data_IF_816676428531
#
_entry.id   IF_816676428531
#
_cell.length_a   1.000
_cell.length_b   1.000
_cell.length_c   1.000
_cell.angle_alpha   90.00
_cell.angle_beta   90.00
_cell.angle_gamma   90.00
#
_symmetry.space_group_name_H-M   'P 1'
#
loop_
_entity.id
_entity.type
_entity.pdbx_description
1 polymer ?
#
# COMPACT_ATOMS: atom_id res chain seq x y z
N UNK A 1 11.05 -13.27 3.34
CA UNK A 1 10.80 -12.46 4.67
C UNK A 1 12.55 -11.45 4.33
N UNK A 2 13.34 -11.95 4.67
CA UNK A 2 14.59 -11.74 4.08
C UNK A 2 14.96 -10.78 2.25
N UNK A 3 14.43 -11.95 1.34
CA UNK A 3 14.42 -11.32 -0.27
C UNK A 3 13.87 -9.84 0.01
N UNK A 4 12.10 -9.94 0.70
CA UNK A 4 11.95 -8.65 0.50
C UNK A 4 12.35 -7.40 1.33
N UNK A 5 12.89 -8.16 2.44
CA UNK A 5 13.49 -6.73 2.94
C UNK A 5 14.86 -6.86 1.82
N UNK A 6 15.60 -7.43 1.22
CA UNK A 6 16.59 -6.90 0.41
C UNK A 6 15.85 -6.59 -0.81
N UNK A 7 15.13 -6.47 -1.54
CA UNK A 7 14.56 -6.03 -2.55
C UNK A 7 13.84 -4.58 -2.15
N UNK A 8 13.43 -4.43 -1.20
CA UNK A 8 12.59 -2.90 -0.86
C UNK A 8 14.16 -2.11 -0.78
N UNK A 9 14.96 -2.95 0.62
CA UNK A 9 16.31 -1.85 0.56
C UNK A 9 16.85 -1.61 -0.61
N UNK A 10 17.32 -2.12 -1.57
CA UNK A 10 17.86 -2.15 -2.77
C UNK A 10 16.66 -1.05 -3.77
N UNK A 11 15.72 -0.93 -3.66
CA UNK A 11 14.85 0.21 -4.51
C UNK A 11 14.98 1.57 -3.61
N UNK A 12 15.03 1.62 -2.74
CA UNK A 12 15.19 2.42 -1.45
C UNK A 12 16.69 3.26 -1.31
N UNK A 13 17.46 2.27 -1.25
CA UNK A 13 19.14 3.07 -0.70
C UNK A 13 19.96 2.15 -1.97
N UNK A 14 20.00 2.52 -3.35
CA UNK A 14 20.79 1.27 -4.13
C UNK A 14 22.52 1.57 -4.17
N UNK A 15 22.71 2.39 -3.60
CA UNK A 15 24.01 2.60 -3.45
C UNK A 15 24.50 2.19 -2.08
N UNK A 16 23.54 1.47 -0.93
CA UNK A 16 24.19 1.04 0.34
C UNK A 16 24.08 -0.55 0.21
N UNK A 17 24.71 -1.28 1.11
CA UNK A 17 24.69 -2.54 1.04
C UNK A 17 23.78 -2.56 2.13
N UNK A 18 23.10 -4.00 1.72
CA UNK A 18 21.77 -4.17 2.67
C UNK A 18 21.95 -4.89 4.06
N UNK A 19 21.14 -4.36 4.60
CA UNK A 19 21.55 -4.85 6.19
C UNK A 19 19.95 -5.13 6.97
N UNK A 20 20.15 -6.03 7.61
CA UNK A 20 18.47 -6.41 8.23
C UNK A 20 18.33 -5.22 9.52
N UNK A 21 19.53 -4.98 9.78
CA UNK A 21 18.92 -4.12 11.45
C UNK A 21 19.95 -2.80 10.55
N UNK A 22 18.85 -1.62 10.79
CA UNK A 22 20.14 -0.42 10.13
C UNK A 22 18.71 1.02 10.49
N UNK A 23 19.03 2.22 11.21
CA UNK A 23 18.74 3.18 11.21
C UNK A 23 17.87 4.06 9.89
N UNK A 24 18.15 3.88 8.69
CA UNK A 24 17.58 4.18 7.52
C UNK A 24 16.32 3.57 7.05
N UNK A 25 16.09 2.14 8.25
CA UNK A 25 14.91 1.59 7.91
C UNK A 25 13.82 2.53 8.40
N UNK A 26 14.21 3.25 10.02
CA UNK A 26 13.39 4.53 10.10
C UNK A 26 12.75 5.76 9.10
N UNK A 27 13.63 6.31 7.88
CA UNK A 27 13.03 6.58 6.75
C UNK A 27 11.70 6.10 6.05
N UNK A 28 11.75 4.77 6.15
CA UNK A 28 10.40 3.79 5.69
C UNK A 28 9.34 3.56 6.56
N UNK A 29 9.79 4.65 7.63
CA UNK A 29 8.85 4.34 9.12
C UNK A 29 8.61 3.30 10.21
N UNK A 30 9.90 2.56 10.06
CA UNK A 30 10.22 0.90 10.98
C UNK A 30 10.50 1.79 12.14
N UNK A 31 10.19 1.70 13.45
CA UNK A 31 10.43 2.02 14.26
C UNK A 31 11.17 1.59 15.07
N UNK A 32 11.96 0.43 15.31
CA UNK A 32 12.92 -0.06 15.50
C UNK A 32 14.99 -0.12 14.76
N UNK A 33 14.46 0.29 13.21
CA UNK A 33 15.64 0.42 12.39
C UNK A 33 15.62 -2.05 12.22
N UNK A 34 14.58 -2.36 12.24
CA UNK A 34 14.15 -3.97 12.14
C UNK A 34 12.82 -3.84 11.68
N UNK A 35 12.70 -4.01 9.88
CA UNK A 35 11.44 -4.67 9.48
C UNK A 35 11.17 -6.03 9.92
N UNK A 36 12.21 -7.12 9.98
CA UNK A 36 11.92 -8.34 10.01
C UNK A 36 11.23 -8.45 11.52
N UNK A 37 11.31 -7.44 13.13
CA UNK A 37 10.38 -7.80 13.95
C UNK A 37 9.54 -7.03 14.29
N UNK A 38 9.15 -6.04 13.23
CA UNK A 38 7.71 -4.92 12.77
C UNK A 38 6.80 -5.61 11.85
N UNK A 39 7.29 -6.55 10.74
CA UNK A 39 6.66 -7.30 9.94
C UNK A 39 6.55 -8.54 10.31
N UNK A 40 6.42 -8.79 11.38
CA UNK A 40 6.45 -10.74 11.81
C UNK A 40 4.96 -11.12 11.52
N UNK A 41 4.01 -10.26 12.07
CA UNK A 41 2.35 -10.27 10.95
C UNK A 41 1.81 -10.30 9.75
N UNK A 42 2.57 -10.00 8.92
CA UNK A 42 1.58 -8.68 7.88
C UNK A 42 2.63 -9.25 6.45
N UNK A 43 3.10 -10.92 6.94
CA UNK A 43 4.40 -11.31 5.77
C UNK A 43 4.10 -11.33 4.25
N UNK A 44 2.54 -11.55 3.81
CA UNK A 44 2.20 -12.31 1.99
C UNK A 44 2.25 -10.90 1.59
N UNK A 45 1.20 -10.02 1.88
CA UNK A 45 0.74 -8.84 1.44
C UNK A 45 2.16 -7.72 1.43
N UNK A 46 2.38 -7.03 2.29
CA UNK A 46 3.63 -5.79 2.40
C UNK A 46 4.72 -6.48 1.53
N UNK A 47 5.40 -7.71 1.35
CA UNK A 47 6.78 -7.98 1.56
C UNK A 47 6.76 -8.58 0.15
N UNK A 48 5.36 -8.27 -0.76
CA UNK A 48 5.69 -8.49 -2.66
C UNK A 48 5.37 -7.00 -2.69
N UNK A 49 3.99 -6.35 -2.33
CA UNK A 49 3.80 -5.18 -2.70
C UNK A 49 5.14 -4.17 -2.61
N UNK A 50 5.57 -4.08 -2.02
CA UNK A 50 6.73 -2.77 -1.46
C UNK A 50 7.59 -2.93 -2.68
N UNK A 51 8.00 -4.09 -3.02
CA UNK A 51 8.97 -4.35 -4.32
C UNK A 51 8.47 -4.38 -5.42
N UNK A 52 7.08 -4.44 -5.45
CA UNK A 52 6.19 -4.11 -6.96
C UNK A 52 5.77 -2.98 -7.15
N UNK A 53 5.58 -2.17 -5.96
CA UNK A 53 5.61 -0.63 -6.63
C UNK A 53 6.55 0.18 -6.83
N UNK A 54 7.78 -0.34 -5.92
CA UNK A 54 8.85 0.27 -6.06
C UNK A 54 9.74 0.19 -7.45
N UNK A 55 9.39 -0.97 -7.88
CA UNK A 55 9.68 -1.68 -9.74
C UNK A 55 8.92 -0.98 -10.91
N UNK A 56 7.48 -1.39 -10.02
CA UNK A 56 6.15 -1.00 -11.47
C UNK A 56 5.95 0.42 -11.25
N UNK A 57 5.89 1.20 -10.27
CA UNK A 57 5.49 2.71 -10.38
C UNK A 57 6.54 4.05 -9.54
N UNK A 58 8.25 3.14 -9.73
CA UNK A 58 9.33 3.61 -9.34
C UNK A 58 8.98 5.16 -8.76
N UNK A 59 8.39 6.11 -9.82
CA UNK A 59 8.57 7.62 -10.20
C UNK A 59 7.60 8.00 -9.02
N UNK A 60 6.77 7.30 -8.67
CA UNK A 60 5.80 7.65 -7.57
C UNK A 60 6.17 7.51 -6.18
N UNK A 61 6.06 5.83 -6.20
CA UNK A 61 6.91 5.12 -4.93
C UNK A 61 8.08 6.12 -4.73
N UNK A 62 8.85 6.56 -4.97
CA UNK A 62 9.99 7.20 -4.60
C UNK A 62 9.76 9.06 -4.60
N UNK A 63 9.08 9.31 -5.10
CA UNK A 63 8.37 10.60 -4.69
C UNK A 63 7.72 10.47 -3.37
N UNK A 64 6.92 9.81 -3.16
CA UNK A 64 5.94 9.22 -1.46
C UNK A 64 7.19 9.27 -0.55
N UNK A 65 8.04 8.49 -1.17
CA UNK A 65 9.23 8.13 0.75
C UNK A 65 10.02 9.21 0.45
N UNK A 66 10.48 9.87 -0.39
CA UNK A 66 11.03 11.31 -0.34
C UNK A 66 10.18 12.44 0.16
N UNK A 67 9.39 12.44 0.08
CA UNK A 67 8.15 13.54 1.20
C UNK A 67 8.22 13.15 2.48
N UNK A 68 8.42 12.24 3.17
CA UNK A 68 8.27 11.78 4.50
C UNK A 68 9.32 12.54 5.46
N UNK A 69 9.76 13.08 4.71
CA UNK A 69 10.51 14.15 5.57
C UNK A 69 10.22 15.08 6.16
N UNK A 70 9.67 15.96 7.21
CA UNK A 70 9.48 17.05 7.80
C UNK A 70 8.11 16.81 9.27
N UNK A 71 7.70 17.52 9.58
CA UNK A 71 6.60 17.67 10.46
C UNK A 71 5.23 17.25 9.90
N UNK A 72 4.83 16.93 8.83
CA UNK A 72 3.84 16.65 8.06
C UNK A 72 3.71 15.01 7.58
N UNK A 73 5.17 14.43 8.03
CA UNK A 73 5.35 13.26 7.25
C UNK A 73 4.72 11.75 8.17
N UNK A 74 4.56 11.07 7.44
CA UNK A 74 3.57 10.10 8.04
C UNK A 74 4.15 8.22 8.25
N UNK A 75 4.46 7.60 8.82
CA UNK A 75 5.26 6.58 8.85
C UNK A 75 4.62 5.59 7.44
N UNK A 76 5.66 5.65 6.25
CA UNK A 76 4.74 5.12 4.88
C UNK A 76 4.77 3.17 5.17
N UNK A 77 6.05 2.87 6.04
CA UNK A 77 5.64 1.37 5.83
C UNK A 77 4.24 0.71 6.50
N UNK A 78 3.94 1.73 7.91
CA UNK A 78 3.04 1.14 8.76
C UNK A 78 1.69 1.53 8.17
N UNK A 79 1.78 3.32 7.53
CA UNK A 79 0.55 3.70 7.01
C UNK A 79 0.21 1.96 5.84
N UNK A 80 1.07 1.73 5.18
CA UNK A 80 1.36 0.62 4.07
C UNK A 80 0.54 -0.47 4.64
N UNK A 81 1.06 -1.08 5.59
CA UNK A 81 0.48 -2.10 6.15
C UNK A 81 -0.77 -1.70 6.70
N UNK A 82 -1.68 -0.72 7.15
CA UNK A 82 -2.64 -0.36 7.69
C UNK A 82 -3.44 -0.65 6.36
N UNK A 83 -3.28 0.02 5.46
CA UNK A 83 -3.94 -0.02 3.84
C UNK A 83 -4.35 -1.15 3.14
N UNK A 84 -2.82 -2.78 4.04
CA UNK A 84 -2.94 -3.96 3.26
C UNK A 84 -3.91 -4.75 4.11
N UNK A 85 -4.09 -4.23 5.03
CA UNK A 85 -5.04 -4.88 6.40
C UNK A 85 -6.64 -4.31 5.83
N UNK A 86 -6.68 -3.14 5.26
CA UNK A 86 -8.42 -2.45 5.33
C UNK A 86 -8.51 -2.90 4.05
N UNK A 87 -7.76 -3.14 2.69
CA UNK A 87 -8.04 -3.96 1.33
C UNK A 87 -8.47 -5.79 1.08
N UNK A 88 -6.97 -5.72 2.29
CA UNK A 88 -7.36 -7.66 2.82
C UNK A 88 -8.97 -7.55 3.17
N UNK A 89 -9.57 -6.97 4.10
CA UNK A 89 -10.34 -6.67 5.20
C UNK A 89 -12.06 -6.69 3.95
N UNK A 90 -11.76 -5.59 3.23
CA UNK A 90 -13.07 -5.20 2.14
C UNK A 90 -12.57 -6.84 1.23
N UNK A 91 -12.28 -7.12 0.72
CA UNK A 91 -12.46 -8.69 -0.04
C UNK A 91 -12.53 -9.54 1.04
N UNK A 92 -12.14 -9.56 2.03
CA UNK A 92 -12.38 -10.71 2.60
C UNK A 92 -11.50 -11.91 2.73
N UNK A 93 -10.16 -11.24 2.57
CA UNK A 93 -9.79 -12.24 2.49
C UNK A 93 -9.05 -13.42 3.54
N UNK A 94 -9.29 -13.02 4.99
CA UNK A 94 -8.26 -13.11 6.08
C UNK A 94 -9.64 -14.41 6.33
N UNK A 95 -10.76 -14.46 6.35
CA UNK A 95 -11.69 -16.04 6.90
C UNK A 95 -12.11 -16.54 5.99
N UNK A 96 -11.67 -16.33 4.78
CA UNK A 96 -12.34 -17.25 3.50
C UNK A 96 -13.42 -16.87 3.51
N UNK A 97 -14.49 -16.26 3.32
CA UNK A 97 -15.62 -15.25 4.00
C UNK A 97 -16.00 -15.26 1.69
N UNK A 98 -14.75 -14.54 1.29
CA UNK A 98 -14.66 -14.96 -0.18
C UNK A 98 -15.08 -16.59 -1.00
N UNK A 99 -15.27 -17.04 -0.30
CA UNK A 99 -15.62 -19.10 -0.62
C UNK A 99 -16.97 -19.52 -0.41
N UNK A 100 -17.47 -18.67 0.21
CA UNK A 100 -18.79 -19.05 0.83
C UNK A 100 -20.25 -18.15 0.85
N UNK A 101 -20.48 -17.09 -0.17
CA UNK A 101 -20.92 -16.04 -0.46
C UNK A 101 -21.28 -15.94 -2.04
N UNK A 102 -22.20 -15.80 -2.43
CA UNK A 102 -22.96 -15.62 -3.74
C UNK A 102 -22.07 -14.15 -4.23
N UNK A 103 -21.18 -13.57 -3.78
CA UNK A 103 -20.47 -12.13 -3.91
C UNK A 103 -20.32 -12.04 -5.45
N UNK A 104 -20.06 -10.60 -5.91
CA UNK A 104 -19.93 -10.14 -7.09
C UNK A 104 -18.22 -10.85 -7.43
N UNK A 105 -18.58 -11.98 -8.40
CA UNK A 105 -17.08 -12.76 -8.53
C UNK A 105 -16.36 -11.13 -9.43
N UNK A 106 -15.25 -10.60 -8.92
CA UNK A 106 -14.10 -9.54 -9.49
C UNK A 106 -13.87 -10.31 -10.53
N UNK A 107 -13.56 -10.55 -11.51
CA UNK A 107 -13.11 -11.26 -12.91
C UNK A 107 -11.52 -10.32 -12.86
N UNK A 108 -11.80 -8.88 -12.43
CA UNK A 108 -10.63 -8.49 -12.38
C UNK A 108 -9.41 -9.31 -11.54
N UNK A 109 -9.59 -10.21 -10.58
CA UNK A 109 -8.45 -11.16 -9.81
C UNK A 109 -8.18 -11.89 -10.43
N UNK A 110 -8.88 -12.27 -11.94
CA UNK A 110 -8.08 -13.31 -12.51
C UNK A 110 -6.67 -13.09 -12.73
N UNK A 111 -6.10 -11.90 -13.17
CA UNK A 111 -5.22 -11.61 -12.72
C UNK A 111 -4.68 -11.37 -11.86
N UNK A 112 -3.36 -11.73 -11.82
CA UNK A 112 -2.76 -12.15 -10.07
C UNK A 112 -2.03 -10.82 -10.08
N UNK A 113 -1.78 -9.58 -11.12
CA UNK A 113 -1.51 -8.31 -10.83
C UNK A 113 -2.13 -7.36 -10.11
N UNK A 114 -3.85 -7.40 -10.14
CA UNK A 114 -4.66 -6.72 -9.82
C UNK A 114 -4.80 -6.38 -8.03
N UNK A 115 -4.50 -7.67 -7.75
CA UNK A 115 -4.50 -7.00 -6.19
C UNK A 115 -3.23 -6.09 -6.07
N UNK A 116 -2.03 -6.30 -6.59
CA UNK A 116 -0.87 -5.60 -5.92
C UNK A 116 -1.52 -3.90 -6.54
N UNK A 117 -2.02 -3.83 -7.93
CA UNK A 117 -2.54 -2.63 -8.25
C UNK A 117 -3.76 -1.89 -7.78
N UNK A 118 -4.49 -2.51 -7.60
CA UNK A 118 -5.67 -1.99 -6.35
C UNK A 118 -4.82 -1.45 -5.14
N UNK A 119 -3.80 -1.80 -4.73
CA UNK A 119 -3.23 -2.01 -3.19
C UNK A 119 -2.35 -0.20 -3.37
N UNK A 120 -1.34 -0.76 -4.97
CA UNK A 120 -0.73 1.07 -5.58
C UNK A 120 -1.87 2.23 -5.15
N UNK A 121 -3.24 1.91 -5.93
CA UNK A 121 -3.92 3.02 -6.55
C UNK A 121 -4.41 3.27 -4.67
N UNK A 122 -4.58 2.26 -3.90
CA UNK A 122 -5.03 2.77 -2.74
C UNK A 122 -4.18 3.18 -1.48
N UNK A 123 -2.74 3.36 -1.59
CA UNK A 123 -1.80 4.21 -1.38
C UNK A 123 -1.68 5.25 -2.32
N UNK A 124 -2.14 5.47 -3.09
CA UNK A 124 -1.96 6.78 -3.71
C UNK A 124 -3.26 7.78 -3.01
N UNK A 125 -3.98 7.20 -2.75
CA UNK A 125 -5.47 7.57 -2.79
C UNK A 125 -5.25 8.35 -1.16
N UNK A 126 -4.60 7.20 -0.47
CA UNK A 126 -3.95 8.00 0.81
C UNK A 126 -3.43 9.14 1.12
N UNK A 127 -2.11 9.04 -0.15
CA UNK A 127 -1.18 10.15 -0.07
C UNK A 127 -1.89 11.70 -0.16
N UNK A 128 -2.48 11.26 -1.33
CA UNK A 128 -3.39 12.56 -2.08
C UNK A 128 -3.71 13.16 -0.25
N UNK A 129 -5.08 12.36 0.28
CA UNK A 129 -5.43 12.74 1.16
C UNK A 129 -5.11 13.33 2.23
N UNK A 130 -4.00 12.61 2.53
CA UNK A 130 -2.90 12.90 3.50
C UNK A 130 -2.53 14.80 3.49
N UNK A 131 -1.81 14.68 1.92
CA UNK A 131 -1.20 16.17 1.57
C UNK A 131 -2.48 17.26 1.17
N UNK A 132 -3.55 16.86 1.23
CA UNK A 132 -4.68 17.62 0.98
C UNK A 132 -4.98 18.12 2.40
N UNK A 133 -5.14 17.28 3.29
CA UNK A 133 -5.45 17.44 4.52
C UNK A 133 -4.19 17.55 5.90
N UNK A 134 -2.98 17.51 5.63
CA UNK A 134 -1.86 17.36 6.57
C UNK A 134 -2.17 18.58 7.99
N UNK A 135 -2.37 19.50 7.60
CA UNK A 135 -2.85 20.69 7.68
C UNK A 135 -3.83 21.26 8.88
N UNK A 136 -4.70 20.62 8.86
CA UNK A 136 -6.23 19.97 9.19
C UNK A 136 -6.48 18.89 10.47
N UNK A 137 -5.84 18.24 9.81
CA UNK A 137 -5.94 16.75 10.80
C UNK A 137 -5.06 15.90 10.22
N UNK A 138 -3.85 15.47 11.15
CA UNK A 138 -2.86 14.12 11.32
C UNK A 138 -3.53 12.61 11.75
N UNK A 139 -4.77 12.48 12.17
CA UNK A 139 -5.44 11.38 12.11
C UNK A 139 -5.17 10.37 10.94
N UNK A 140 -4.49 9.52 11.06
CA UNK A 140 -3.86 8.38 10.25
C UNK A 140 -5.41 7.55 9.82
N UNK A 141 -6.36 7.41 10.62
CA UNK A 141 -7.52 6.71 10.96
C UNK A 141 -8.40 7.62 9.73
N UNK A 142 -8.55 8.98 9.62
CA UNK A 142 -9.47 9.36 9.10
C UNK A 142 -9.05 9.49 7.25
N UNK A 143 -7.56 8.94 7.33
CA UNK A 143 -7.17 9.03 5.59
C UNK A 143 -7.69 7.77 5.10
N UNK A 144 -7.64 6.43 6.31
CA UNK A 144 -7.60 5.45 5.69
C UNK A 144 -9.51 5.05 5.86
N UNK A 145 -10.39 5.80 6.35
CA UNK A 145 -11.37 5.76 6.35
C UNK A 145 -11.55 6.44 5.01
N UNK A 146 -10.89 7.51 4.27
CA UNK A 146 -11.70 7.91 2.80
C UNK A 146 -11.09 6.87 2.09
N UNK A 147 -10.18 6.04 1.88
CA UNK A 147 -9.33 4.61 1.37
C UNK A 147 -10.10 3.68 1.10
N UNK A 148 -10.92 2.97 2.27
CA UNK A 148 -11.74 1.99 2.50
C UNK A 148 -13.14 2.58 1.56
N UNK A 149 -13.69 3.93 1.85
CA UNK A 149 -14.54 4.11 0.74
C UNK A 149 -14.36 3.89 -0.59
N UNK A 150 -13.43 4.58 -0.67
CA UNK A 150 -12.85 4.43 -2.15
C UNK A 150 -12.50 3.89 -2.44
N UNK A 151 -12.04 2.68 -1.71
CA UNK A 151 -11.85 1.20 -2.93
C UNK A 151 -12.38 0.49 -2.89
N UNK A 152 -13.94 0.82 -1.99
CA UNK A 152 -15.09 0.04 -1.69
C UNK A 152 -15.54 0.70 -2.99
N UNK A 153 -15.87 1.66 -3.27
CA UNK A 153 -16.59 2.54 -4.24
C UNK A 153 -16.21 2.20 -5.65
N UNK A 154 -14.54 1.89 -6.06
CA UNK A 154 -13.63 1.49 -6.81
C UNK A 154 -14.27 0.04 -7.52
N UNK A 155 -14.39 -1.07 -6.31
CA UNK A 155 -15.00 -2.22 -6.81
C UNK A 155 -16.39 -2.49 -6.84
N UNK A 156 -17.35 -1.68 -6.46
CA UNK A 156 -18.45 -0.90 -7.22
C UNK A 156 -19.29 -1.32 -8.05
N UNK A 157 -17.94 -0.34 -8.85
CA UNK A 157 -18.12 0.04 -10.51
C UNK A 157 -17.74 -1.28 -11.63
N UNK A 158 -17.11 -2.37 -10.47
CA UNK A 158 -17.07 -3.69 -11.29
C UNK A 158 -16.04 -3.47 -12.40
N UNK A 159 -14.93 -3.21 -12.24
CA UNK A 159 -13.64 -3.26 -13.16
C UNK A 159 -13.52 -4.89 -13.33
N UNK A 160 -13.25 -5.30 -14.70
CA UNK A 160 -13.15 -6.54 -15.15
C UNK A 160 -11.28 -6.89 -15.04
N UNK A 161 -10.62 -5.64 -15.63
CA UNK A 161 -9.64 -6.12 -15.97
C UNK A 161 -8.41 -4.57 -15.41
N UNK A 162 -7.35 -4.59 -15.21
CA UNK A 162 -6.30 -3.62 -14.45
C UNK A 162 -6.55 -2.50 -15.38
N UNK A 163 -6.32 -2.64 -16.43
CA UNK A 163 -6.67 -1.18 -17.18
C UNK A 163 -7.88 -0.64 -16.40
N UNK A 164 -9.30 -1.01 -16.25
CA UNK A 164 -10.38 -0.24 -16.09
C UNK A 164 -10.47 0.18 -14.59
N UNK A 165 -9.99 -1.08 -13.94
CA UNK A 165 -9.48 -0.69 -12.51
C UNK A 165 -7.93 0.91 -12.23
N UNK A 166 -7.47 1.02 -13.08
CA UNK A 166 -7.09 2.19 -12.75
C UNK A 166 -7.45 3.52 -13.86
N UNK A 167 -8.78 3.35 -15.07
CA UNK A 167 -9.21 4.46 -15.71
C UNK A 167 -10.15 4.41 -14.23
N UNK A 168 -11.11 4.02 -13.56
CA UNK A 168 -11.87 4.52 -12.95
C UNK A 168 -11.12 4.95 -11.56
N UNK A 169 -9.68 4.46 -11.05
CA UNK A 169 -9.44 5.39 -10.18
C UNK A 169 -8.68 7.04 -10.66
N UNK A 170 -8.81 6.87 -11.93
CA UNK A 170 -7.86 8.61 -12.18
C UNK A 170 -9.33 9.34 -12.19
N UNK A 171 -10.45 8.77 -12.39
CA UNK A 171 -11.74 9.48 -12.49
C UNK A 171 -12.49 10.10 -11.56
N UNK A 172 -11.74 9.48 -10.42
CA UNK A 172 -12.05 9.98 -8.87
C UNK A 172 -11.39 10.68 -8.17
N UNK A 173 -9.89 11.24 -8.67
CA UNK A 173 -8.88 12.05 -8.23
C UNK A 173 -8.78 12.94 -8.98
N UNK A 174 -9.51 13.39 -10.71
CA UNK A 174 -9.71 14.37 -10.96
C UNK A 174 -10.80 15.10 -10.63
#
# INVERSE_FOLDING_TARGET
MLRCCTRLWTSCFESQPFTVTNLEWNRLGFRHGDPVREIQFFIACCSVWSPFFHEVHRTVALSIVNNQHGPEAYSYALVGSQIAYLVANLLQLRDGGCLGLERPFWKLFEDPIAFYELFCIAVRAFDASWKLNSTNTTDVNFHLDYVGDFVQELLCRGPDNVPNLIEYAHQWVS
#
